data_IF_536886709365
#
_entry.id   IF_536886709365
#
_cell.length_a   1.000
_cell.length_b   1.000
_cell.length_c   1.000
_cell.angle_alpha   90.00
_cell.angle_beta   90.00
_cell.angle_gamma   90.00
#
_symmetry.space_group_name_H-M   'P 1'
#
loop_
_entity.id
_entity.type
_entity.pdbx_description
1 polymer ?
#
# COMPACT_ATOMS: atom_id res chain seq x y z
N UNK A 1 34.13 -28.72 -29.72
CA UNK A 1 32.93 -28.99 -28.77
C UNK A 1 32.94 -27.15 -28.37
N UNK A 2 31.68 -26.26 -29.33
CA UNK A 2 31.63 -24.90 -29.11
C UNK A 2 30.62 -24.88 -27.84
N UNK A 3 31.60 -23.93 -26.71
CA UNK A 3 31.15 -23.56 -25.19
C UNK A 3 29.57 -23.20 -25.73
N UNK A 4 28.47 -23.98 -25.80
CA UNK A 4 27.16 -23.02 -25.11
C UNK A 4 26.84 -21.92 -24.01
N UNK A 5 26.86 -21.14 -24.64
CA UNK A 5 26.86 -20.08 -23.60
C UNK A 5 25.63 -20.18 -22.75
N UNK A 6 25.20 -20.65 -22.34
CA UNK A 6 23.79 -20.42 -21.11
C UNK A 6 23.86 -19.16 -20.78
N UNK A 7 23.07 -18.43 -21.67
CA UNK A 7 22.66 -16.91 -20.93
C UNK A 7 22.13 -17.02 -19.54
N UNK A 8 22.93 -17.91 -18.53
CA UNK A 8 22.06 -17.92 -17.10
C UNK A 8 22.01 -16.31 -16.77
N UNK A 9 20.26 -15.71 -16.99
CA UNK A 9 19.73 -15.00 -16.55
C UNK A 9 20.37 -14.77 -15.15
N UNK A 10 20.76 -14.25 -14.31
CA UNK A 10 21.40 -14.33 -12.97
C UNK A 10 19.78 -13.86 -12.00
N UNK A 11 19.38 -14.99 -11.26
CA UNK A 11 18.13 -14.12 -10.19
C UNK A 11 19.20 -13.35 -9.03
N UNK A 12 20.19 -13.35 -8.70
CA UNK A 12 21.40 -13.49 -8.34
C UNK A 12 20.37 -11.88 -7.16
N UNK A 13 20.86 -10.82 -8.37
CA UNK A 13 19.95 -9.58 -7.93
C UNK A 13 18.39 -9.66 -7.11
N UNK A 14 17.42 -10.25 -7.53
CA UNK A 14 16.14 -10.44 -6.58
C UNK A 14 16.77 -10.94 -5.55
N UNK A 15 17.39 -12.01 -5.91
CA UNK A 15 18.08 -13.04 -3.94
C UNK A 15 18.01 -12.00 -3.35
N UNK A 16 18.72 -10.93 -3.72
CA UNK A 16 19.67 -9.89 -2.95
C UNK A 16 18.60 -9.24 -2.41
N UNK A 17 17.61 -8.58 -3.12
CA UNK A 17 16.68 -7.54 -2.95
C UNK A 17 15.35 -8.63 -1.52
N UNK A 18 15.12 -9.81 -2.07
CA UNK A 18 14.84 -10.37 -0.93
C UNK A 18 15.33 -10.44 0.35
N UNK A 19 16.68 -10.82 0.19
CA UNK A 19 17.44 -11.27 1.45
C UNK A 19 17.75 -9.71 2.40
N UNK A 20 17.54 -8.85 1.31
CA UNK A 20 17.74 -7.35 2.27
C UNK A 20 16.10 -6.55 2.91
N UNK A 21 14.95 -7.31 2.17
CA UNK A 21 13.54 -6.80 2.26
C UNK A 21 13.55 -8.01 3.93
N UNK A 22 14.34 -8.92 4.25
CA UNK A 22 14.27 -9.69 5.25
C UNK A 22 14.75 -9.16 6.41
N UNK A 23 16.01 -9.01 6.05
CA UNK A 23 17.09 -7.75 7.00
C UNK A 23 16.26 -7.26 7.44
N UNK A 24 15.37 -6.12 6.78
CA UNK A 24 14.41 -4.94 7.25
C UNK A 24 13.80 -5.12 8.21
N UNK A 25 12.82 -6.09 7.76
CA UNK A 25 12.03 -7.27 9.46
C UNK A 25 12.48 -7.39 10.09
N UNK A 26 14.04 -8.32 10.55
CA UNK A 26 14.54 -8.22 11.43
C UNK A 26 14.75 -7.24 12.46
N UNK A 27 15.51 -6.52 11.25
CA UNK A 27 16.46 -4.95 12.27
C UNK A 27 14.78 -4.40 12.98
N UNK A 28 13.83 -4.24 12.06
CA UNK A 28 12.54 -3.60 13.15
C UNK A 28 11.86 -4.64 14.21
N UNK A 29 11.98 -6.01 13.99
CA UNK A 29 11.56 -6.91 15.27
C UNK A 29 12.64 -6.55 16.34
N UNK A 30 13.81 -6.43 16.02
CA UNK A 30 14.88 -6.48 17.06
C UNK A 30 14.64 -4.87 17.64
N UNK A 31 14.79 -3.77 17.34
CA UNK A 31 14.48 -2.77 17.76
C UNK A 31 13.20 -1.73 18.36
N UNK A 32 12.25 -2.88 17.58
CA UNK A 32 10.85 -2.48 17.90
C UNK A 32 10.29 -4.08 18.13
N UNK A 33 10.40 -4.73 19.19
CA UNK A 33 9.62 -6.08 19.34
C UNK A 33 8.23 -6.07 20.03
N UNK A 34 8.35 -4.96 21.12
CA UNK A 34 6.57 -5.04 21.71
C UNK A 34 5.88 -4.23 20.42
N UNK A 35 6.34 -3.18 19.35
CA UNK A 35 5.04 -3.00 18.70
C UNK A 35 5.21 -3.95 17.64
N UNK A 36 6.14 -4.77 17.09
CA UNK A 36 5.99 -5.52 15.84
C UNK A 36 5.14 -6.64 16.20
N UNK A 37 4.98 -7.19 17.55
CA UNK A 37 4.42 -8.18 18.27
C UNK A 37 2.59 -7.95 18.14
N UNK A 38 2.61 -6.40 18.22
CA UNK A 38 1.10 -5.96 18.00
C UNK A 38 0.59 -5.64 17.05
N UNK A 39 1.56 -5.18 15.43
CA UNK A 39 1.56 -4.86 14.33
C UNK A 39 1.18 -6.55 13.75
N UNK A 40 1.70 -7.98 14.34
CA UNK A 40 1.35 -8.79 13.78
C UNK A 40 -0.22 -9.42 13.86
N UNK A 41 -0.45 -8.61 14.93
CA UNK A 41 -2.03 -8.69 15.25
C UNK A 41 -2.98 -7.92 14.39
N UNK A 42 -2.49 -7.28 13.67
CA UNK A 42 -3.48 -6.36 13.28
C UNK A 42 -4.46 -6.50 12.52
N UNK A 43 -4.61 -7.78 11.77
CA UNK A 43 -5.58 -8.31 10.90
C UNK A 43 -7.09 -8.55 11.70
N UNK A 44 -6.45 -9.56 13.32
CA UNK A 44 -7.43 -9.65 14.23
C UNK A 44 -8.03 -8.65 15.11
N UNK A 45 -6.76 -7.72 15.41
CA UNK A 45 -7.25 -7.10 16.17
C UNK A 45 -6.67 -5.60 16.11
N UNK A 46 -7.02 -4.63 16.12
CA UNK A 46 -6.94 -3.10 15.64
C UNK A 46 -6.40 -2.40 17.29
N UNK A 47 -6.04 -3.16 18.00
CA UNK A 47 -5.29 -2.36 18.92
C UNK A 47 -3.55 -1.86 19.03
N UNK A 48 -3.28 -2.34 17.72
CA UNK A 48 -2.23 -1.43 16.93
C UNK A 48 -2.53 0.18 16.44
N UNK A 49 -3.30 0.22 15.89
CA UNK A 49 -3.99 1.14 15.60
C UNK A 49 -4.32 1.96 16.51
N UNK A 50 -5.43 1.79 17.50
CA UNK A 50 -5.47 2.43 18.72
C UNK A 50 -4.61 2.87 19.39
N UNK A 51 -4.17 2.17 19.78
CA UNK A 51 -2.33 2.31 21.13
C UNK A 51 -1.90 3.74 20.39
N UNK A 52 -1.35 3.23 19.23
CA UNK A 52 -0.28 3.87 18.21
C UNK A 52 -0.89 5.37 17.35
N UNK A 53 -2.22 5.66 17.32
CA UNK A 53 -2.27 6.80 16.82
C UNK A 53 -2.89 7.60 17.51
N UNK A 54 -2.64 7.78 18.97
CA UNK A 54 -3.09 8.40 20.31
C UNK A 54 -1.87 9.44 20.72
N UNK A 55 -0.56 8.34 20.70
CA UNK A 55 0.85 9.03 20.72
C UNK A 55 1.78 9.97 20.38
N UNK A 56 1.13 11.25 19.90
CA UNK A 56 2.30 12.00 19.16
C UNK A 56 3.41 12.27 19.29
N UNK A 57 4.19 12.31 18.60
CA UNK A 57 5.87 12.66 18.15
C UNK A 57 6.64 11.64 19.04
N UNK A 58 7.18 11.35 18.14
CA UNK A 58 8.83 10.31 17.75
C UNK A 58 8.90 9.30 17.67
N UNK A 59 8.11 8.85 16.64
CA UNK A 59 8.41 7.54 16.77
C UNK A 59 7.69 6.72 15.23
N UNK A 60 8.29 7.50 13.99
CA UNK A 60 8.28 7.28 12.93
C UNK A 60 8.81 6.18 12.48
N UNK A 61 10.43 5.90 13.20
CA UNK A 61 11.31 4.92 12.72
C UNK A 61 10.65 3.37 12.29
N UNK A 62 9.58 2.91 13.24
CA UNK A 62 9.21 1.84 12.83
C UNK A 62 7.93 1.84 11.75
N UNK A 63 7.59 2.55 11.37
CA UNK A 63 6.72 2.76 10.43
C UNK A 63 6.96 2.67 9.43
N UNK A 64 8.66 3.80 9.13
CA UNK A 64 8.70 3.95 7.95
C UNK A 64 9.91 2.58 8.30
N UNK A 65 10.85 1.80 8.49
CA UNK A 65 11.06 0.67 7.96
C UNK A 65 10.06 -0.45 7.68
N UNK A 66 8.53 -0.09 8.02
CA UNK A 66 7.76 -1.13 7.47
C UNK A 66 7.16 -0.75 6.21
N UNK A 67 7.26 0.37 5.82
CA UNK A 67 7.00 1.32 4.64
C UNK A 67 7.79 0.96 3.39
N UNK A 68 9.19 1.00 3.39
CA UNK A 68 10.55 0.86 3.42
C UNK A 68 10.09 -0.87 2.78
N UNK A 69 10.10 -1.77 3.27
CA UNK A 69 9.95 -3.55 3.62
C UNK A 69 8.55 -3.32 2.51
N UNK A 70 7.81 -2.73 2.59
CA UNK A 70 6.70 -2.62 1.70
C UNK A 70 6.47 -2.21 0.22
N UNK A 71 7.22 -0.92 0.16
CA UNK A 71 7.59 -1.07 -0.86
C UNK A 71 8.70 -1.46 -1.95
N UNK A 72 9.80 -2.35 -1.28
CA UNK A 72 10.51 -3.12 -1.56
C UNK A 72 9.82 -4.59 -2.30
N UNK A 73 9.14 -4.94 -1.34
CA UNK A 73 8.19 -6.36 -1.69
C UNK A 73 6.56 -5.69 -2.62
N UNK A 74 6.50 -5.04 -2.44
CA UNK A 74 5.15 -4.56 -3.25
C UNK A 74 6.13 -4.36 -5.16
N UNK A 75 7.24 -3.81 -5.34
CA UNK A 75 8.24 -3.59 -6.58
C UNK A 75 8.26 -5.33 -7.14
N UNK A 76 8.64 -5.70 -6.35
CA UNK A 76 9.47 -6.90 -6.82
C UNK A 76 8.37 -7.54 -7.19
N UNK A 77 6.76 -8.13 -6.44
CA UNK A 77 5.60 -8.56 -7.12
C UNK A 77 4.93 -8.09 -8.32
N UNK A 78 5.24 -6.49 -8.23
CA UNK A 78 4.53 -5.80 -9.48
C UNK A 78 5.65 -6.61 -10.44
N UNK A 79 6.66 -6.72 -10.61
CA UNK A 79 7.96 -6.80 -11.73
C UNK A 79 7.43 -8.52 -12.15
N UNK A 80 7.57 -9.62 -10.85
CA UNK A 80 6.85 -10.81 -11.00
C UNK A 80 5.52 -10.70 -11.92
N UNK A 81 4.83 -9.90 -11.73
CA UNK A 81 3.52 -9.88 -12.69
C UNK A 81 3.72 -9.62 -14.00
N UNK A 82 4.50 -8.19 -14.23
CA UNK A 82 4.66 -8.00 -15.31
C UNK A 82 5.23 -8.96 -16.32
N UNK A 83 6.31 -9.44 -15.79
CA UNK A 83 6.87 -10.80 -16.15
C UNK A 83 6.06 -12.38 -16.67
N UNK A 84 5.04 -12.30 -15.88
CA UNK A 84 4.22 -13.18 -15.72
C UNK A 84 3.01 -12.56 -17.06
N UNK A 85 2.65 -12.05 -17.20
CA UNK A 85 1.70 -11.43 -18.45
C UNK A 85 2.59 -11.33 -19.69
N UNK A 86 3.69 -10.65 -19.90
CA UNK A 86 4.34 -10.94 -21.05
C UNK A 86 4.95 -12.29 -21.39
N UNK A 87 4.97 -13.25 -21.11
CA UNK A 87 4.91 -14.42 -21.16
C UNK A 87 6.27 -14.67 -21.01
N UNK A 88 6.25 -15.54 -22.61
CA UNK A 88 7.89 -16.05 -23.10
C UNK A 88 8.91 -14.96 -23.42
N UNK A 89 8.93 -13.47 -23.75
CA UNK A 89 9.16 -12.41 -23.75
C UNK A 89 9.78 -11.42 -22.02
N UNK A 90 10.39 -12.15 -21.17
CA UNK A 90 10.85 -11.98 -20.33
C UNK A 90 11.73 -11.06 -19.95
N UNK A 91 11.54 -9.74 -19.49
CA UNK A 91 12.58 -8.77 -19.14
C UNK A 91 13.06 -9.02 -17.91
N UNK A 92 14.19 -9.89 -17.18
CA UNK A 92 14.52 -9.91 -16.11
C UNK A 92 16.24 -9.07 -15.80
N UNK A 93 16.11 -7.72 -16.36
CA UNK A 93 16.79 -7.07 -15.87
C UNK A 93 16.38 -6.07 -14.57
N UNK A 94 17.76 -5.85 -13.79
CA UNK A 94 17.35 -4.78 -13.37
C UNK A 94 17.00 -3.63 -13.12
N UNK A 95 17.69 -3.29 -14.45
CA UNK A 95 16.88 -1.82 -14.80
C UNK A 95 15.40 -1.77 -14.79
N UNK A 96 14.42 -2.72 -15.77
CA UNK A 96 13.42 -2.90 -15.26
C UNK A 96 12.62 -2.66 -14.18
N UNK A 97 13.53 -3.46 -12.95
CA UNK A 97 12.97 -3.54 -11.36
C UNK A 97 13.47 -1.99 -10.99
N UNK A 98 14.37 -1.33 -11.56
CA UNK A 98 14.32 -0.31 -10.96
C UNK A 98 13.34 0.76 -11.27
N UNK A 99 13.07 0.85 -12.37
CA UNK A 99 12.48 1.36 -13.02
C UNK A 99 10.64 1.50 -12.26
N UNK A 100 10.33 0.18 -12.23
CA UNK A 100 9.41 0.01 -11.29
C UNK A 100 8.89 0.60 -9.86
N UNK A 101 10.32 0.35 -9.38
CA UNK A 101 10.35 0.88 -7.76
C UNK A 101 10.54 2.25 -7.74
N UNK A 102 10.91 2.99 -8.49
CA UNK A 102 10.46 4.65 -8.90
C UNK A 102 9.37 4.77 -9.27
N UNK A 103 9.24 4.37 -10.13
CA UNK A 103 7.64 4.80 -10.28
C UNK A 103 6.78 4.52 -9.23
N UNK A 104 6.49 3.14 -8.13
CA UNK A 104 6.06 3.18 -7.02
C UNK A 104 6.34 4.05 -6.22
N UNK A 105 7.43 5.05 -5.93
CA UNK A 105 8.15 4.94 -4.76
C UNK A 105 7.22 6.68 -5.19
N UNK A 106 7.30 7.08 -6.54
CA UNK A 106 6.91 8.55 -6.58
C UNK A 106 5.54 8.42 -6.48
N UNK A 107 4.48 7.86 -7.38
CA UNK A 107 2.82 7.49 -6.93
C UNK A 107 2.64 7.40 -5.19
N UNK A 108 3.77 6.77 -4.67
CA UNK A 108 3.35 6.45 -3.10
C UNK A 108 3.42 8.05 -2.04
N UNK A 109 4.73 8.73 -2.83
CA UNK A 109 4.70 9.43 -2.19
C UNK A 109 3.83 10.65 -2.61
N UNK A 110 3.34 11.08 -3.88
CA UNK A 110 2.92 12.07 -4.09
C UNK A 110 1.17 11.60 -3.73
N UNK A 111 0.90 10.71 -3.87
CA UNK A 111 -0.50 10.30 -3.14
C UNK A 111 -0.38 10.78 -1.81
N UNK A 112 0.51 10.62 -0.63
CA UNK A 112 0.47 10.68 0.72
C UNK A 112 0.65 12.44 0.72
N UNK A 113 1.42 13.26 -0.43
CA UNK A 113 1.02 14.18 -0.28
C UNK A 113 0.07 14.98 -0.59
N UNK A 114 -0.55 14.54 -1.29
CA UNK A 114 -2.05 15.05 -1.69
C UNK A 114 -2.65 14.42 -0.87
N UNK A 115 -3.27 13.80 0.16
CA UNK A 115 -3.74 13.59 1.36
C UNK A 115 -3.66 14.27 2.15
N UNK A 116 -2.14 14.74 2.65
CA UNK A 116 -1.54 15.87 3.56
C UNK A 116 -2.61 16.63 3.41
N UNK A 117 -2.01 17.68 1.92
CA UNK A 117 -2.38 18.78 1.85
C UNK A 117 -4.14 18.74 1.52
N UNK A 118 -4.92 18.16 1.38
CA UNK A 118 -6.04 17.89 1.40
C UNK A 118 -6.25 17.96 3.28
N UNK A 119 -5.72 17.56 3.86
CA UNK A 119 -5.72 17.56 5.29
C UNK A 119 -5.55 19.08 5.64
N UNK A 120 -4.40 19.85 5.05
CA UNK A 120 -4.82 21.07 5.73
C UNK A 120 -5.46 22.24 5.04
N UNK A 121 -6.12 21.74 3.97
CA UNK A 121 -7.04 22.83 3.27
C UNK A 121 -8.25 22.54 3.90
N UNK A 122 -8.70 21.32 4.86
CA UNK A 122 -10.06 21.11 5.31
C UNK A 122 -10.16 21.32 6.81
N UNK A 123 -8.51 22.28 7.05
CA UNK A 123 -7.92 22.09 8.82
C UNK A 123 -8.69 20.84 9.41
N UNK A 124 -8.66 19.53 8.79
CA UNK A 124 -8.73 18.30 9.19
C UNK A 124 -7.60 17.25 9.55
N UNK A 125 -6.28 18.26 10.02
CA UNK A 125 -5.15 17.29 10.03
C UNK A 125 -5.11 16.39 10.99
N UNK A 126 -5.63 16.15 12.03
CA UNK A 126 -5.83 14.89 13.33
C UNK A 126 -6.72 13.87 12.56
N UNK A 127 -7.57 14.49 11.61
CA UNK A 127 -8.56 13.20 10.98
C UNK A 127 -8.10 12.47 10.23
N UNK A 128 -7.37 13.21 9.45
CA UNK A 128 -6.74 12.68 8.20
C UNK A 128 -5.66 12.01 7.80
N UNK A 129 -4.40 11.94 8.92
CA UNK A 129 -3.32 12.21 9.07
C UNK A 129 -3.58 10.75 9.89
N UNK A 130 -4.50 10.34 10.94
CA UNK A 130 -4.93 8.94 11.58
C UNK A 130 -5.46 8.30 10.73
N UNK A 131 -6.05 8.53 9.51
CA UNK A 131 -6.74 7.62 8.36
C UNK A 131 -5.52 7.47 7.54
N UNK A 132 -4.75 7.74 7.06
CA UNK A 132 -3.17 7.68 6.85
C UNK A 132 -2.74 6.45 6.90
N UNK A 133 -2.34 6.88 8.12
CA UNK A 133 -1.37 5.79 8.66
C UNK A 133 -2.24 4.61 9.42
N UNK A 134 -3.59 4.91 8.91
CA UNK A 134 -4.35 3.55 9.47
C UNK A 134 -4.38 2.56 7.89
N UNK A 135 -4.44 3.31 6.80
CA UNK A 135 -4.40 2.55 5.26
C UNK A 135 -3.03 2.38 5.26
N UNK A 136 -2.03 2.99 5.68
CA UNK A 136 -0.48 2.84 5.26
C UNK A 136 -0.20 1.37 6.39
N UNK A 137 -0.59 1.28 7.25
CA UNK A 137 -0.50 0.22 8.51
C UNK A 137 -1.18 -1.17 7.76
N UNK A 138 -2.06 -1.41 6.94
CA UNK A 138 -2.76 -2.28 6.34
C UNK A 138 -1.88 -2.77 5.63
N UNK A 139 -1.26 -1.53 4.49
CA UNK A 139 -1.09 -1.91 3.33
C UNK A 139 0.94 -2.66 3.74
N UNK A 140 1.47 -1.73 4.94
CA UNK A 140 2.24 -2.72 5.02
C UNK A 140 2.51 -3.88 5.69
N UNK A 141 1.46 -4.31 6.05
CA UNK A 141 0.85 -5.83 6.36
C UNK A 141 0.51 -6.74 5.25
N UNK A 142 0.04 -6.32 4.31
CA UNK A 142 0.05 -6.94 2.91
C UNK A 142 1.57 -7.45 2.23
N UNK A 143 2.62 -6.33 2.78
CA UNK A 143 3.69 -7.04 2.26
C UNK A 143 4.31 -7.92 3.02
N UNK A 144 4.45 -8.49 4.04
CA UNK A 144 4.42 -9.69 4.59
C UNK A 144 3.56 -11.57 3.51
N UNK A 145 2.73 -10.40 2.81
CA UNK A 145 2.41 -11.81 2.00
C UNK A 145 3.18 -11.44 0.51
N UNK A 146 3.12 -10.08 0.33
CA UNK A 146 3.74 -9.86 -1.00
C UNK A 146 5.95 -10.90 -0.59
N UNK A 147 5.96 -10.77 0.21
CA UNK A 147 7.31 -11.72 0.07
C UNK A 147 7.58 -12.84 0.14
N UNK A 148 6.03 -13.71 0.76
CA UNK A 148 5.85 -15.49 0.71
C UNK A 148 5.88 -15.08 -0.87
N UNK A 149 4.93 -14.14 -1.76
CA UNK A 149 4.40 -14.88 -3.02
C UNK A 149 6.09 -14.38 -3.73
N UNK A 150 6.93 -13.90 -3.39
CA UNK A 150 7.89 -13.06 -4.15
C UNK A 150 8.96 -14.13 -4.01
N UNK A 151 9.05 -14.86 -2.82
CA UNK A 151 10.30 -16.02 -2.77
C UNK A 151 9.68 -17.15 -3.58
N UNK A 152 8.18 -17.55 -3.33
CA UNK A 152 7.17 -18.58 -3.84
C UNK A 152 8.02 -18.29 -6.18
N UNK A 153 7.61 -17.17 -6.56
CA UNK A 153 8.30 -16.91 -7.61
C UNK A 153 9.49 -17.05 -8.06
N UNK A 154 10.56 -16.76 -7.35
CA UNK A 154 11.89 -16.90 -7.40
C UNK A 154 12.52 -18.28 -7.75
N UNK A 155 11.73 -18.59 -6.44
CA UNK A 155 12.48 -20.43 -6.39
C UNK A 155 11.38 -21.57 -6.64
N UNK A 156 10.76 -21.68 -6.79
CA UNK A 156 9.41 -22.25 -7.27
C UNK A 156 8.89 -22.42 -8.51
N UNK A 157 8.28 -21.51 -8.62
CA UNK A 157 8.36 -20.94 -10.63
C UNK A 157 7.58 -19.59 -10.91
N UNK A 158 8.57 -19.20 -11.33
CA UNK A 158 8.17 -17.84 -11.79
C UNK A 158 7.58 -17.44 -12.83
N UNK A 159 6.26 -18.45 -13.42
CA UNK A 159 4.90 -18.32 -14.03
C UNK A 159 3.59 -18.39 -13.02
N UNK A 160 3.87 -19.20 -11.70
CA UNK A 160 2.72 -20.04 -11.42
C UNK A 160 1.57 -19.06 -11.18
N UNK A 161 0.58 -19.02 -12.21
CA UNK A 161 -0.78 -18.00 -12.00
C UNK A 161 -1.59 -18.30 -11.16
N UNK A 162 -1.49 -19.75 -10.30
CA UNK A 162 -2.32 -19.65 -8.67
C UNK A 162 -1.56 -19.20 -7.80
N UNK A 163 -0.29 -18.99 -7.95
CA UNK A 163 0.08 -18.49 -6.86
C UNK A 163 0.09 -16.95 -7.08
N UNK A 164 -0.10 -16.15 -8.11
CA UNK A 164 -0.39 -14.77 -8.29
C UNK A 164 -1.72 -14.79 -7.64
N UNK A 165 -2.87 -15.65 -7.95
CA UNK A 165 -4.19 -15.33 -7.73
C UNK A 165 -4.51 -15.53 -5.97
N UNK A 166 -3.78 -16.84 -5.63
CA UNK A 166 -3.46 -16.71 -3.98
C UNK A 166 -3.52 -15.53 -3.18
N UNK A 167 -2.07 -15.04 -3.56
CA UNK A 167 -1.62 -13.71 -3.34
C UNK A 167 -2.09 -12.58 -3.63
N UNK A 168 -3.16 -12.79 -4.42
CA UNK A 168 -3.69 -11.25 -5.14
C UNK A 168 -4.95 -11.10 -4.45
N UNK A 169 -5.90 -12.26 -3.90
CA UNK A 169 -7.26 -12.28 -3.17
C UNK A 169 -6.37 -12.04 -1.62
N UNK A 170 -5.38 -12.48 -1.46
CA UNK A 170 -5.20 -12.53 -0.24
C UNK A 170 -4.53 -10.97 0.82
N UNK A 171 -3.55 -10.19 -0.35
CA UNK A 171 -3.80 -9.26 -0.28
C UNK A 171 -5.13 -8.36 -0.46
N UNK A 172 -6.00 -8.30 -1.28
CA UNK A 172 -7.57 -7.59 -1.26
C UNK A 172 -8.33 -7.59 -0.10
N UNK A 173 -7.96 -8.90 0.49
CA UNK A 173 -8.68 -9.41 2.02
C UNK A 173 -8.19 -8.21 3.02
N UNK A 174 -6.39 -8.53 3.23
CA UNK A 174 -6.32 -7.38 4.13
C UNK A 174 -6.93 -6.08 4.41
N UNK A 175 -6.82 -5.63 2.75
CA UNK A 175 -6.72 -4.09 2.22
C UNK A 175 -8.19 -3.68 2.71
N UNK A 176 -9.11 -4.91 2.23
CA UNK A 176 -10.39 -4.59 2.74
C UNK A 176 -10.64 -4.63 3.93
N UNK A 177 -9.99 -5.48 4.86
CA UNK A 177 -10.42 -5.48 6.10
C UNK A 177 -10.07 -4.33 6.84
N UNK A 178 -9.15 -3.22 6.56
CA UNK A 178 -8.10 -2.18 6.41
C UNK A 178 -9.32 -1.32 6.46
N UNK A 179 -10.01 -1.02 5.15
CA UNK A 179 -10.86 -0.36 5.10
C UNK A 179 -11.88 -0.42 5.68
N UNK A 180 -12.78 -2.05 5.91
CA UNK A 180 -13.77 -2.08 7.08
C UNK A 180 -14.16 -1.27 8.33
N UNK A 181 -12.64 -1.65 8.64
CA UNK A 181 -11.71 -1.24 10.53
C UNK A 181 -12.17 0.09 10.90
N UNK A 182 -11.53 1.01 9.49
CA UNK A 182 -11.55 2.70 9.23
C UNK A 182 -13.01 3.06 9.26
N UNK A 183 -13.91 2.53 8.72
CA UNK A 183 -15.31 2.59 7.94
C UNK A 183 -16.07 2.55 10.07
N UNK A 184 -16.34 1.36 10.25
CA UNK A 184 -16.76 1.07 11.48
C UNK A 184 -16.06 1.58 12.36
N UNK A 185 -15.12 2.22 12.57
CA UNK A 185 -14.55 3.00 13.93
C UNK A 185 -15.09 4.43 13.76
N UNK A 186 -15.43 5.29 12.63
CA UNK A 186 -16.31 6.10 12.09
C UNK A 186 -17.86 6.35 11.59
N UNK A 187 -18.27 5.00 11.75
CA UNK A 187 -19.89 5.25 11.25
C UNK A 187 -20.93 5.78 12.17
N UNK A 188 -20.77 6.50 13.73
CA UNK A 188 -21.96 7.59 13.84
C UNK A 188 -21.63 8.60 13.51
N UNK A 189 -20.11 9.09 12.95
CA UNK A 189 -19.83 10.39 12.23
C UNK A 189 -20.35 10.65 11.39
N UNK A 190 -20.36 9.25 10.01
CA UNK A 190 -20.61 9.49 8.73
C UNK A 190 -22.59 9.64 8.90
N UNK A 191 -23.24 8.40 9.38
CA UNK A 191 -24.63 8.36 9.56
C UNK A 191 -25.13 9.91 10.10
N UNK A 192 -24.54 10.35 10.98
CA UNK A 192 -25.23 11.93 11.20
C UNK A 192 -25.05 13.35 10.02
N UNK A 193 -24.37 12.60 9.28
CA UNK A 193 -23.81 13.87 8.46
C UNK A 193 -24.42 13.23 6.70
N UNK A 194 -25.32 11.95 6.51
CA UNK A 194 -25.53 11.48 5.58
C UNK A 194 -26.42 12.11 5.02
N UNK A 195 -27.35 12.94 5.97
CA UNK A 195 -28.46 14.48 5.27
C UNK A 195 -27.88 14.98 4.60
N UNK A 196 -26.90 15.52 5.54
CA UNK A 196 -26.42 16.51 4.91
C UNK A 196 -25.11 16.27 3.75
N UNK A 197 -25.35 15.54 3.14
CA UNK A 197 -24.22 15.08 2.30
C UNK A 197 -25.54 14.96 0.84
N UNK A 198 -26.86 14.33 1.34
CA UNK A 198 -27.93 14.31 0.39
C UNK A 198 -28.65 15.77 -0.34
N UNK A 199 -28.63 16.49 1.53
CA UNK A 199 -28.42 18.07 0.84
C UNK A 199 -27.53 18.85 0.12
N UNK A 200 -26.30 18.73 0.42
CA UNK A 200 -25.00 19.44 -0.70
C UNK A 200 -25.18 18.53 -2.50
N UNK A 201 -25.69 16.92 -2.58
CA UNK A 201 -26.06 17.12 -3.41
C UNK A 201 -27.04 17.96 -4.29
N UNK A 202 -28.11 17.81 -3.89
CA UNK A 202 -29.22 18.66 -4.11
C UNK A 202 -28.71 20.22 -4.51
N UNK A 203 -28.04 20.48 -3.59
CA UNK A 203 -27.33 22.25 -3.90
C UNK A 203 -26.74 21.80 -5.04
N UNK A 204 -25.63 20.82 -5.44
CA UNK A 204 -24.82 20.87 -6.63
C UNK A 204 -25.82 20.71 -8.00
N UNK A 205 -26.76 20.02 -7.83
CA UNK A 205 -28.11 20.17 -8.91
C UNK A 205 -28.35 21.04 -9.00
N UNK A 206 -28.95 21.74 -8.25
CA UNK A 206 -29.32 23.08 -8.46
C UNK A 206 -28.61 24.54 -8.70
N UNK A 207 -27.33 24.35 -8.22
CA UNK A 207 -26.48 25.26 -8.81
C UNK A 207 -25.76 25.66 -10.08
N UNK A 208 -26.34 25.04 -10.76
CA UNK A 208 -26.24 25.23 -12.38
C UNK A 208 -27.37 25.82 -13.18
N UNK A 209 -28.59 25.42 -12.32
CA UNK A 209 -30.17 26.23 -13.05
C UNK A 209 -29.74 27.78 -11.84
N UNK A 210 -29.10 28.14 -11.25
CA UNK A 210 -28.85 29.26 -10.88
C UNK A 210 -28.13 30.23 -11.56
N UNK A 211 -26.99 29.89 -12.13
CA UNK A 211 -26.11 30.26 -12.98
C UNK A 211 -26.26 30.30 -14.36
N UNK A 212 -27.40 29.92 -14.83
CA UNK A 212 -27.88 30.08 -16.26
C UNK A 212 -28.92 31.31 -15.87
N UNK A 213 -29.71 31.35 -14.85
CA UNK A 213 -30.78 32.36 -14.60
C UNK A 213 -29.72 33.49 -14.32
N UNK A 214 -28.59 33.93 -13.73
CA UNK A 214 -27.84 34.60 -13.84
C UNK A 214 -27.19 35.53 -15.02
N UNK A 215 -27.33 34.36 -15.35
CA UNK A 215 -26.69 34.69 -17.05
C UNK A 215 -27.75 35.17 -18.15
N UNK A 216 -29.13 35.16 -17.99
CA UNK A 216 -30.27 35.24 -18.67
C UNK A 216 -30.49 36.41 -18.27
N UNK A 217 -30.33 37.06 -17.25
CA UNK A 217 -30.54 38.21 -16.46
C UNK A 217 -29.75 39.62 -16.68
N UNK A 218 -28.78 39.42 -17.35
CA UNK A 218 -27.81 40.32 -17.27
C UNK A 218 -27.81 40.28 -19.10
#
# INVERSE_FOLDING_TARGET
>A
MDPIYRSVTSLDWITAIILLSLLILVIAKRLFSIRFTNFVILPFNSKYVFLYNKKDRLNHGFHLFLTVFQLLNLSLYLFWIVNIFNGPDRDLSPLSFLMILGLVLIFFLTKIILQLGNAVVFDNFRIISEFIFKKVSYLNYSGGVMLIANVIFTYIDPGALTVFYISFVLILLINIVGWVNIIKSRQKFILSYFFYFILYLCALEISPLVIIAHYLNA
#
